data_IF_120847049491
#
_entry.id   IF_120847049491
#
_cell.length_a   1.000
_cell.length_b   1.000
_cell.length_c   1.000
_cell.angle_alpha   90.00
_cell.angle_beta   90.00
_cell.angle_gamma   90.00
#
_symmetry.space_group_name_H-M   'P 1'
#
loop_
_entity.id
_entity.type
_entity.pdbx_description
1 polymer ?
#
# COMPACT_ATOMS: atom_id res chain seq x y z
N UNK A 1 13.09 -0.52 42.84
CA UNK A 1 11.69 -0.78 42.02
C UNK A 1 11.31 0.05 40.76
N UNK A 2 10.68 -0.69 40.05
CA UNK A 2 10.29 0.33 38.62
C UNK A 2 9.07 0.89 39.12
N UNK A 3 9.01 2.15 38.67
CA UNK A 3 7.64 2.82 38.57
C UNK A 3 6.39 2.60 37.61
N UNK A 4 5.70 2.09 37.91
CA UNK A 4 4.65 1.74 36.76
C UNK A 4 3.99 3.14 36.63
N UNK A 5 4.17 3.54 35.56
CA UNK A 5 3.50 4.98 34.81
C UNK A 5 2.10 3.90 35.01
N UNK A 6 1.09 4.99 35.38
CA UNK A 6 -0.41 4.42 35.27
C UNK A 6 -1.12 5.80 33.91
N UNK A 7 -1.58 5.14 33.17
CA UNK A 7 -1.74 5.90 31.91
C UNK A 7 -3.94 6.27 32.10
N UNK A 8 -3.96 7.08 31.32
CA UNK A 8 -5.73 7.25 31.87
C UNK A 8 -6.16 6.89 30.53
N UNK A 9 -7.45 6.24 30.55
CA UNK A 9 -8.33 5.38 29.25
C UNK A 9 -8.37 6.60 28.10
N UNK A 10 -8.51 8.05 28.59
CA UNK A 10 -8.57 8.71 27.59
C UNK A 10 -7.48 8.76 26.46
N UNK A 11 -6.23 9.44 27.37
CA UNK A 11 -5.00 8.71 26.90
C UNK A 11 -4.37 7.94 26.20
N UNK A 12 -4.75 6.42 26.60
CA UNK A 12 -4.88 5.34 25.80
C UNK A 12 -5.40 5.16 24.61
N UNK A 13 -7.24 5.90 24.91
CA UNK A 13 -7.74 5.57 23.31
C UNK A 13 -6.93 6.72 22.28
N UNK A 14 -6.32 7.63 23.14
CA UNK A 14 -5.72 8.99 22.02
C UNK A 14 -4.54 8.42 21.41
N UNK A 15 -3.60 7.66 21.91
CA UNK A 15 -2.51 7.19 22.01
C UNK A 15 -2.82 6.02 20.64
N UNK A 16 -3.35 5.05 20.99
CA UNK A 16 -3.81 4.11 20.03
C UNK A 16 -4.58 4.87 18.39
N UNK A 17 -5.13 5.34 18.98
CA UNK A 17 -6.10 6.46 17.49
C UNK A 17 -4.90 6.40 16.65
N UNK A 18 -3.86 7.12 17.69
CA UNK A 18 -3.03 8.02 16.60
C UNK A 18 -2.12 7.10 15.63
N UNK A 19 -1.66 5.71 16.57
CA UNK A 19 -0.95 5.16 16.08
C UNK A 19 -1.46 4.04 14.98
N UNK A 20 -2.76 3.50 14.98
CA UNK A 20 -3.69 3.68 13.79
C UNK A 20 -3.64 4.06 12.45
N UNK A 21 -3.72 5.78 12.96
CA UNK A 21 -3.58 6.51 11.92
C UNK A 21 -1.99 6.78 11.30
N UNK A 22 -0.98 6.53 12.18
CA UNK A 22 0.19 6.54 11.85
C UNK A 22 0.79 5.23 10.84
N UNK A 23 -0.03 4.09 10.92
CA UNK A 23 0.24 2.81 10.23
C UNK A 23 0.15 3.13 8.16
N UNK A 24 1.26 2.93 7.93
CA UNK A 24 1.03 3.55 6.48
C UNK A 24 0.53 1.46 6.07
N UNK A 25 -0.33 1.51 5.40
CA UNK A 25 -0.60 0.39 5.02
C UNK A 25 0.06 -0.27 3.70
N UNK A 26 -0.28 -0.34 2.16
CA UNK A 26 0.68 -0.26 1.61
C UNK A 26 1.41 0.46 0.65
N UNK A 27 2.78 0.29 0.71
CA UNK A 27 3.59 1.21 0.24
C UNK A 27 4.34 0.47 -0.75
N UNK A 28 4.14 1.13 -1.93
CA UNK A 28 4.99 0.70 -3.24
C UNK A 28 6.06 1.54 -3.57
N UNK A 29 6.99 1.28 -3.87
CA UNK A 29 8.50 1.78 -4.12
C UNK A 29 8.95 2.15 -5.59
N UNK A 30 9.50 2.65 -6.06
CA UNK A 30 10.47 2.92 -7.11
C UNK A 30 11.92 1.60 -7.44
N UNK A 31 11.36 0.10 -8.25
CA UNK A 31 12.42 -0.43 -8.31
C UNK A 31 14.13 -0.54 -8.26
N UNK A 32 14.65 0.72 -8.66
CA UNK A 32 15.71 1.24 -8.75
C UNK A 32 16.00 2.19 -8.05
N UNK A 33 15.73 2.91 -7.40
CA UNK A 33 15.48 4.19 -6.02
C UNK A 33 15.23 4.17 -4.69
N UNK A 34 14.20 3.00 -4.66
CA UNK A 34 13.68 2.83 -3.60
C UNK A 34 12.60 3.70 -2.56
N UNK A 35 12.32 4.93 -3.78
CA UNK A 35 11.68 6.16 -3.44
C UNK A 35 10.52 5.37 -3.40
N UNK A 36 9.23 5.95 -2.25
CA UNK A 36 7.64 5.99 -2.52
C UNK A 36 7.13 6.18 -3.61
N UNK A 37 6.50 5.65 -4.36
CA UNK A 37 5.63 6.02 -5.22
C UNK A 37 3.96 5.86 -4.98
N UNK A 38 3.42 5.35 -4.50
CA UNK A 38 2.24 5.17 -3.87
C UNK A 38 2.18 4.72 -2.33
N UNK A 39 1.63 5.58 -1.60
CA UNK A 39 1.32 5.09 -0.36
C UNK A 39 -0.02 4.87 0.02
N UNK A 40 -0.69 4.34 0.53
CA UNK A 40 -1.86 3.90 1.25
C UNK A 40 -1.81 3.51 2.57
N UNK A 41 -3.23 3.92 2.95
CA UNK A 41 -4.07 2.87 4.58
C UNK A 41 -4.57 1.80 3.87
N UNK A 42 -4.87 1.63 2.75
CA UNK A 42 -5.40 -0.11 2.59
C UNK A 42 -4.47 -0.92 2.99
N UNK A 43 -5.09 -1.77 3.42
CA UNK A 43 -4.40 -3.52 4.43
C UNK A 43 -4.12 -4.14 2.96
N UNK A 44 -4.96 -3.95 1.80
CA UNK A 44 -4.70 -4.39 0.28
C UNK A 44 -4.69 -4.04 -0.72
N UNK A 45 -4.33 -4.74 -2.11
CA UNK A 45 -4.14 -3.95 -3.35
C UNK A 45 -5.84 -3.75 -3.52
N UNK A 46 -6.54 -4.92 -3.31
CA UNK A 46 -7.88 -4.54 -3.93
C UNK A 46 -8.88 -3.53 -3.07
N UNK A 47 -8.36 -3.25 -2.19
CA UNK A 47 -9.02 -2.04 -1.10
C UNK A 47 -8.13 -0.65 -1.12
N UNK A 48 -7.34 -0.97 -2.64
CA UNK A 48 -6.28 0.66 -2.69
C UNK A 48 -7.13 1.03 -4.04
N UNK A 49 -6.82 2.43 -3.83
CA UNK A 49 -7.51 3.01 -5.43
C UNK A 49 -6.17 3.16 -5.85
N UNK A 50 -6.23 2.33 -6.81
CA UNK A 50 -5.17 1.74 -8.01
C UNK A 50 -5.32 2.21 -9.73
N UNK A 51 -6.44 3.07 -9.74
CA UNK A 51 -6.94 2.97 -10.97
C UNK A 51 -6.64 5.00 -11.30
N UNK A 52 -5.67 4.46 -12.42
CA UNK A 52 -5.09 5.60 -13.32
C UNK A 52 -3.40 5.86 -12.51
N UNK A 53 -3.52 5.77 -11.55
CA UNK A 53 -2.13 5.75 -11.11
C UNK A 53 -1.00 5.75 -11.63
N UNK A 54 -0.02 6.35 -11.51
CA UNK A 54 1.37 6.14 -11.90
C UNK A 54 2.16 5.50 -11.04
N UNK A 55 2.42 4.26 -11.97
CA UNK A 55 3.15 2.65 -11.12
C UNK A 55 4.14 2.45 -11.69
N UNK A 56 5.00 3.29 -12.43
CA UNK A 56 6.16 3.21 -13.77
C UNK A 56 7.28 3.14 -12.77
N UNK A 57 7.95 2.02 -13.52
CA UNK A 57 9.15 1.51 -12.45
C UNK A 57 8.46 1.10 -11.26
N UNK A 58 7.51 0.77 -10.76
CA UNK A 58 7.04 -0.24 -9.63
C UNK A 58 7.83 -1.25 -9.21
N UNK A 59 8.43 -1.47 -8.20
CA UNK A 59 8.35 -3.16 -7.45
C UNK A 59 7.52 -2.86 -6.85
N UNK A 60 6.30 -3.93 -8.26
CA UNK A 60 5.72 -5.08 -7.49
C UNK A 60 5.53 -6.34 -7.54
N UNK A 61 7.18 -7.13 -7.07
CA UNK A 61 7.09 -8.57 -7.42
C UNK A 61 6.50 -9.15 -6.43
N UNK A 62 6.00 -10.43 -6.71
CA UNK A 62 5.31 -11.18 -5.51
C UNK A 62 4.01 -10.44 -5.33
N UNK A 63 3.24 -9.48 -5.91
CA UNK A 63 2.22 -8.93 -5.19
C UNK A 63 1.03 -9.96 -5.21
N UNK A 64 0.21 -9.33 -4.48
CA UNK A 64 -1.09 -9.99 -4.62
C UNK A 64 -2.23 -8.96 -4.94
N UNK A 65 -2.19 -9.25 -6.47
CA UNK A 65 -3.39 -8.11 -7.33
C UNK A 65 -4.68 -8.39 -7.67
N UNK A 66 -4.94 -9.82 -6.71
CA UNK A 66 -6.07 -10.71 -6.95
C UNK A 66 -7.27 -9.49 -7.19
N UNK A 67 -8.01 -9.20 -8.35
CA UNK A 67 -9.16 -8.69 -8.47
C UNK A 67 -8.63 -7.23 -8.19
N UNK A 68 -7.68 -6.40 -8.12
CA UNK A 68 -7.67 -5.37 -7.83
C UNK A 68 -8.14 -4.19 -9.14
N UNK A 69 -8.44 -3.60 -8.97
CA UNK A 69 -8.96 -2.29 -10.36
C UNK A 69 -7.67 -1.23 -10.47
N UNK A 70 -7.39 -1.69 -11.67
CA UNK A 70 -5.78 -0.87 -12.26
C UNK A 70 -6.12 -0.26 -13.17
N UNK A 71 -7.30 -0.14 -13.41
CA UNK A 71 -8.12 0.79 -15.13
C UNK A 71 -6.92 2.14 -14.99
N UNK A 72 -6.49 2.38 -15.81
CA UNK A 72 -5.78 3.18 -16.53
C UNK A 72 -4.36 3.61 -15.99
N UNK A 73 -3.81 2.43 -15.10
CA UNK A 73 -2.51 2.55 -14.52
C UNK A 73 -1.59 2.30 -15.74
N UNK A 74 -0.45 3.52 -15.16
CA UNK A 74 0.50 3.36 -15.59
C UNK A 74 1.56 2.53 -15.65
N UNK A 75 1.89 0.85 -16.03
CA UNK A 75 2.74 0.01 -15.35
C UNK A 75 3.84 -0.49 -16.62
N UNK A 76 4.48 0.98 -17.17
CA UNK A 76 5.15 0.93 -18.18
C UNK A 76 6.51 0.63 -16.81
N UNK A 77 7.22 -0.53 -17.16
CA UNK A 77 8.81 -1.00 -16.85
C UNK A 77 8.45 -1.22 -15.30
N UNK A 78 7.45 -1.65 -14.38
CA UNK A 78 6.94 -1.95 -13.36
C UNK A 78 7.75 -3.20 -13.68
N UNK A 79 8.19 -3.81 -12.19
CA UNK A 79 8.95 -5.16 -11.80
C UNK A 79 7.26 -6.10 -11.43
N UNK A 80 6.74 -6.86 -12.24
CA UNK A 80 5.77 -7.46 -12.00
C UNK A 80 6.03 -9.07 -11.78
N UNK A 81 7.15 -9.40 -11.55
CA UNK A 81 7.66 -11.02 -11.65
C UNK A 81 7.00 -11.81 -10.44
N UNK A 82 6.19 -12.73 -10.76
CA UNK A 82 5.84 -13.26 -9.28
C UNK A 82 4.57 -12.59 -9.09
N UNK A 83 4.01 -11.58 -9.22
CA UNK A 83 2.67 -10.82 -9.10
C UNK A 83 1.82 -11.76 -9.75
N UNK A 84 0.49 -11.48 -8.16
CA UNK A 84 -1.22 -12.27 -9.03
C UNK A 84 -1.75 -11.51 -9.70
N UNK A 85 -1.53 -11.96 -10.73
CA UNK A 85 -3.06 -10.42 -11.46
C UNK A 85 -4.68 -11.42 -12.06
N UNK A 86 -4.84 -12.16 -11.02
CA UNK A 86 -5.93 -13.39 -11.45
C UNK A 86 -7.30 -12.37 -11.46
N UNK A 87 -8.05 -12.08 -11.97
CA UNK A 87 -9.08 -11.03 -12.18
C UNK A 87 -8.59 -9.81 -11.76
N UNK A 88 -7.59 -9.42 -12.11
CA UNK A 88 -7.16 -7.75 -12.09
C UNK A 88 -8.07 -7.11 -13.13
N UNK A 89 -8.17 -6.19 -13.26
CA UNK A 89 -9.01 -5.06 -14.14
C UNK A 89 -7.92 -4.21 -14.43
N UNK A 90 -6.97 -4.94 -15.72
CA UNK A 90 -6.03 -3.88 -16.38
C UNK A 90 -6.77 -3.21 -17.26
N UNK A 91 -7.66 -2.54 -17.60
CA UNK A 91 -8.51 -2.06 -18.78
C UNK A 91 -7.61 -0.57 -19.43
N UNK A 92 -7.07 -0.35 -20.17
CA UNK A 92 -6.84 0.76 -20.34
C UNK A 92 -4.96 0.90 -19.47
N UNK A 93 -4.84 0.05 -18.98
CA UNK A 93 -3.43 0.04 -18.22
C UNK A 93 -2.15 -0.02 -19.44
N UNK A 94 -1.09 0.75 -19.00
CA UNK A 94 0.12 0.73 -20.02
C UNK A 94 0.99 0.27 -19.66
#
# INVERSE_FOLDING_TARGET
>A
MPKTITISDETYKKIKKQIEEDKAGIIIRHRYTNEVIFESKAETYQDADLRGTNLRDADLRGADLRGTDLRGADLRYADLQSANLRSANLRYAD
#
